data_IF_495583735813
#
_entry.id   IF_495583735813
#
_cell.length_a   1.000
_cell.length_b   1.000
_cell.length_c   1.000
_cell.angle_alpha   90.00
_cell.angle_beta   90.00
_cell.angle_gamma   90.00
#
_symmetry.space_group_name_H-M   'P 1'
#
loop_
_entity.id
_entity.type
_entity.pdbx_description
1 polymer ?
#
# COMPACT_ATOMS: atom_id res chain seq x y z
N UNK A 1 17.03 -1.58 5.23
CA UNK A 1 17.97 -0.76 5.46
C UNK A 1 17.43 0.18 4.10
N UNK A 2 17.91 1.94 4.36
CA UNK A 2 16.94 2.68 3.74
C UNK A 2 17.99 3.10 2.48
N UNK A 3 19.52 2.18 2.04
CA UNK A 3 20.12 2.13 1.11
C UNK A 3 20.31 0.82 0.97
N UNK A 4 20.10 -0.04 -0.56
CA UNK A 4 20.46 -1.33 -0.84
C UNK A 4 21.07 -1.05 -2.05
N UNK A 5 22.32 -1.17 -1.84
CA UNK A 5 23.83 -1.41 -2.91
C UNK A 5 23.09 -2.11 -3.95
N UNK A 6 23.40 -2.07 -5.27
CA UNK A 6 23.38 -3.24 -6.28
C UNK A 6 22.26 -3.67 -6.66
N UNK A 7 21.06 -3.08 -5.58
CA UNK A 7 19.13 -3.45 -6.16
C UNK A 7 18.39 -2.21 -6.53
N UNK A 8 18.73 -0.95 -5.59
CA UNK A 8 17.89 0.18 -5.80
C UNK A 8 18.41 1.32 -6.12
N UNK A 9 18.61 2.11 -7.38
CA UNK A 9 19.44 3.32 -7.57
C UNK A 9 17.71 4.37 -8.28
N UNK A 10 18.18 5.24 -7.35
CA UNK A 10 17.12 6.44 -7.74
C UNK A 10 17.43 7.19 -9.18
N UNK A 11 16.89 6.95 -9.77
CA UNK A 11 17.49 7.72 -11.34
C UNK A 11 16.90 8.87 -11.72
N UNK A 12 17.07 10.21 -12.11
CA UNK A 12 16.08 11.02 -12.98
C UNK A 12 16.45 11.29 -13.91
N UNK A 13 15.87 12.03 -14.47
CA UNK A 13 16.42 12.79 -15.73
C UNK A 13 15.50 13.96 -16.30
N UNK A 14 16.72 15.06 -16.12
CA UNK A 14 16.08 16.42 -16.72
C UNK A 14 15.75 16.28 -18.00
N UNK A 15 14.26 16.44 -18.25
CA UNK A 15 13.55 16.61 -19.34
C UNK A 15 13.32 17.91 -20.10
N UNK A 16 13.43 19.19 -19.14
CA UNK A 16 13.90 20.39 -20.06
C UNK A 16 14.65 20.70 -20.93
N UNK A 17 14.67 21.50 -21.47
CA UNK A 17 15.89 21.94 -22.69
C UNK A 17 16.76 23.22 -21.54
N UNK A 18 16.42 23.11 -20.93
CA UNK A 18 17.34 24.07 -19.92
C UNK A 18 17.99 23.24 -18.97
N UNK A 19 18.86 23.84 -18.19
CA UNK A 19 19.65 22.70 -17.00
C UNK A 19 18.80 23.58 -15.58
N UNK A 20 18.98 22.07 -14.43
CA UNK A 20 18.83 22.59 -13.11
C UNK A 20 19.26 21.55 -12.47
N UNK A 21 19.53 22.45 -11.14
CA UNK A 21 20.22 22.27 -10.29
C UNK A 21 20.10 21.26 -9.07
N UNK A 22 20.58 20.38 -8.32
CA UNK A 22 19.81 19.37 -7.28
C UNK A 22 21.20 19.55 -6.35
N UNK A 23 20.22 20.30 -4.90
CA UNK A 23 21.07 20.59 -4.05
C UNK A 23 20.24 19.42 -3.05
N UNK A 24 21.21 18.82 -2.08
CA UNK A 24 20.84 18.23 -0.46
C UNK A 24 21.38 18.59 0.44
N UNK A 25 20.22 18.16 1.39
CA UNK A 25 21.44 19.07 3.00
C UNK A 25 20.63 17.65 3.69
N UNK A 26 22.07 17.05 4.43
CA UNK A 26 21.44 15.98 5.67
C UNK A 26 21.37 16.42 6.44
N UNK A 27 20.42 15.77 7.82
CA UNK A 27 20.12 15.98 9.03
C UNK A 27 20.07 15.20 9.98
N UNK A 28 20.73 14.69 11.17
CA UNK A 28 20.53 13.66 11.19
C UNK A 28 18.54 13.00 11.38
N UNK A 29 18.33 11.88 11.03
CA UNK A 29 17.03 11.16 10.38
C UNK A 29 16.61 12.01 9.30
N UNK A 30 16.81 13.08 8.58
CA UNK A 30 16.38 13.61 7.86
C UNK A 30 17.24 14.07 6.32
N UNK A 31 17.21 13.64 4.86
CA UNK A 31 17.54 14.03 4.00
C UNK A 31 16.93 15.21 3.13
N UNK A 32 16.69 15.85 2.81
CA UNK A 32 16.06 16.95 1.91
C UNK A 32 17.07 17.56 0.82
N UNK A 33 15.96 17.13 -0.11
CA UNK A 33 16.42 17.07 -1.65
C UNK A 33 15.73 19.12 -2.00
N UNK A 34 16.63 19.38 -2.82
CA UNK A 34 15.81 20.81 -3.75
C UNK A 34 16.13 20.35 -5.02
N UNK A 35 15.36 20.92 -5.64
CA UNK A 35 15.34 20.75 -7.46
C UNK A 35 15.10 22.25 -7.72
N UNK A 36 15.86 22.73 -8.58
CA UNK A 36 16.06 24.32 -8.42
C UNK A 36 16.02 24.30 -10.16
N UNK A 37 15.37 25.25 -10.84
CA UNK A 37 15.51 25.36 -12.33
C UNK A 37 14.72 26.54 -12.08
N UNK A 38 14.19 27.09 -13.64
CA UNK A 38 13.42 28.02 -14.29
C UNK A 38 11.82 27.48 -13.67
N UNK A 39 11.39 28.66 -12.98
CA UNK A 39 9.67 28.11 -12.91
C UNK A 39 9.23 28.03 -13.85
N UNK A 40 8.01 27.93 -14.14
CA UNK A 40 6.96 27.71 -14.68
C UNK A 40 5.61 28.77 -14.05
N UNK A 41 5.21 29.14 -13.35
CA UNK A 41 4.35 29.66 -12.99
C UNK A 41 2.52 29.37 -13.05
N UNK A 42 2.71 29.17 -14.27
CA UNK A 42 1.64 28.10 -14.95
C UNK A 42 1.38 27.08 -14.41
N UNK A 43 2.09 26.41 -14.42
CA UNK A 43 2.67 25.02 -14.34
C UNK A 43 2.52 24.40 -12.50
N UNK A 44 1.20 23.60 -12.40
CA UNK A 44 1.66 23.09 -10.45
C UNK A 44 1.32 21.24 -11.30
N UNK A 45 2.61 20.82 -10.33
CA UNK A 45 2.41 19.57 -10.32
C UNK A 45 1.71 18.57 -8.80
N UNK A 46 1.14 18.16 -8.47
CA UNK A 46 0.64 17.19 -7.22
C UNK A 46 0.58 16.08 -7.26
N UNK A 47 1.05 15.49 -6.25
CA UNK A 47 1.50 14.36 -6.21
C UNK A 47 -0.05 13.65 -5.14
N UNK A 48 -1.32 12.97 -5.28
CA UNK A 48 -2.11 12.87 -4.53
C UNK A 48 -2.88 11.13 -4.57
N UNK A 49 -3.32 11.04 -3.54
CA UNK A 49 -3.90 9.80 -3.20
C UNK A 49 -5.25 9.62 -3.58
N UNK A 50 -5.61 8.61 -3.99
CA UNK A 50 -7.15 8.49 -3.87
C UNK A 50 -7.44 6.68 -4.07
N UNK A 51 -8.67 6.65 -4.46
CA UNK A 51 -8.98 4.84 -4.76
C UNK A 51 -8.69 3.87 -3.43
N UNK A 52 -9.08 4.66 -2.05
CA UNK A 52 -8.98 4.02 -1.24
C UNK A 52 -10.40 2.97 -0.69
N UNK A 53 -9.51 1.23 -1.01
CA UNK A 53 -10.86 0.57 -0.77
C UNK A 53 -9.86 -0.50 0.63
N UNK A 54 -10.93 -0.65 1.56
CA UNK A 54 -10.60 -1.53 2.48
C UNK A 54 -11.32 -2.74 2.54
N UNK A 55 -10.93 -4.06 2.75
CA UNK A 55 -11.75 -5.37 2.97
C UNK A 55 -11.65 -6.20 3.73
N UNK A 56 -12.45 -6.98 4.52
CA UNK A 56 -12.45 -7.55 5.28
C UNK A 56 -11.68 -9.35 4.93
N UNK A 57 -10.49 -9.93 5.81
CA UNK A 57 -10.36 -11.17 5.69
C UNK A 57 -10.99 -12.66 6.29
N UNK A 58 -12.19 -12.24 7.12
CA UNK A 58 -13.00 -13.26 7.90
C UNK A 58 -12.53 -13.85 8.72
N UNK A 59 -12.87 -15.13 9.35
CA UNK A 59 -12.27 -15.46 10.67
C UNK A 59 -11.93 -17.46 10.62
N UNK A 60 -11.04 -17.55 11.04
CA UNK A 60 -10.32 -18.78 10.90
C UNK A 60 -10.94 -18.98 12.45
N UNK A 61 -11.38 -20.47 12.67
CA UNK A 61 -11.75 -21.08 13.72
C UNK A 61 -10.50 -22.09 14.28
N UNK A 62 -9.95 -21.95 15.33
CA UNK A 62 -9.55 -23.09 15.35
C UNK A 62 -9.93 -23.92 16.97
N UNK A 63 -9.57 -25.14 17.19
CA UNK A 63 -10.12 -26.35 18.10
C UNK A 63 -9.06 -25.54 19.39
N UNK A 64 -9.73 -25.51 20.80
CA UNK A 64 -9.22 -25.24 22.19
C UNK A 64 -9.80 -26.21 23.32
N UNK A 65 -9.25 -27.17 23.63
CA UNK A 65 -10.28 -27.94 24.60
C UNK A 65 -10.21 -27.13 25.58
N UNK A 66 -9.37 -26.38 26.34
CA UNK A 66 -9.30 -25.16 27.36
C UNK A 66 -10.80 -24.31 27.12
N UNK A 67 -11.24 -23.97 26.22
CA UNK A 67 -12.39 -22.83 25.95
C UNK A 67 -13.51 -23.79 26.01
N UNK A 68 -14.16 -23.10 27.20
CA UNK A 68 -15.72 -23.57 27.70
C UNK A 68 -16.39 -23.88 26.36
N UNK A 69 -17.64 -25.08 26.43
CA UNK A 69 -18.07 -25.53 25.45
C UNK A 69 -19.50 -23.67 25.38
N UNK A 70 -19.76 -23.14 24.32
CA UNK A 70 -20.57 -22.45 24.18
C UNK A 70 -20.14 -21.03 23.68
N UNK A 71 -18.97 -21.35 24.43
CA UNK A 71 -17.91 -19.57 24.41
C UNK A 71 -16.84 -19.71 23.56
N UNK A 72 -16.00 -18.36 23.24
CA UNK A 72 -15.13 -18.04 22.29
C UNK A 72 -14.31 -17.25 22.81
N UNK A 73 -12.85 -17.60 22.35
CA UNK A 73 -11.72 -16.70 22.86
C UNK A 73 -10.84 -16.41 21.19
N UNK A 74 -10.69 -15.12 21.09
CA UNK A 74 -10.15 -14.36 20.41
C UNK A 74 -8.73 -14.44 20.29
N UNK A 75 -7.99 -15.18 19.56
CA UNK A 75 -6.86 -15.50 19.85
C UNK A 75 -6.30 -14.20 19.09
N UNK A 76 -6.06 -14.06 17.68
CA UNK A 76 -5.99 -12.93 16.78
C UNK A 76 -7.40 -12.15 16.09
N UNK A 77 -7.08 -10.24 16.54
CA UNK A 77 -7.94 -9.66 15.93
C UNK A 77 -7.48 -9.87 14.21
N UNK A 78 -6.92 -10.52 13.86
CA UNK A 78 -6.76 -10.06 12.54
C UNK A 78 -6.78 -8.55 11.99
N UNK A 79 -6.60 -8.58 10.99
CA UNK A 79 -6.42 -6.78 10.43
C UNK A 79 -7.42 -6.85 8.69
N UNK A 80 -7.98 -5.74 8.49
CA UNK A 80 -8.73 -5.26 7.27
C UNK A 80 -7.16 -5.34 6.31
N UNK A 81 -7.33 -6.03 4.90
CA UNK A 81 -6.99 -5.53 3.47
C UNK A 81 -7.11 -3.86 3.00
N UNK A 82 -5.85 -3.13 2.73
CA UNK A 82 -6.14 -1.75 2.38
C UNK A 82 -5.54 -1.50 0.77
N UNK A 83 -6.08 -0.61 0.08
CA UNK A 83 -5.43 -0.83 -1.51
C UNK A 83 -5.70 1.20 -1.30
N UNK A 84 -4.76 1.52 -2.13
CA UNK A 84 -4.86 2.80 -2.35
C UNK A 84 -3.57 3.31 -3.72
N UNK A 85 -3.84 4.11 -4.30
CA UNK A 85 -3.56 4.30 -5.41
C UNK A 85 -3.04 6.12 -5.59
N UNK A 86 -1.52 6.30 -6.23
CA UNK A 86 -0.63 7.52 -6.23
C UNK A 86 -0.85 7.85 -7.53
N UNK A 87 -1.17 9.05 -7.87
CA UNK A 87 -1.46 9.54 -9.22
C UNK A 87 -0.41 11.31 -8.41
N UNK A 88 0.05 11.56 -9.96
CA UNK A 88 0.73 12.61 -10.53
C UNK A 88 -0.71 13.54 -11.58
N UNK A 89 -0.70 14.62 -11.03
CA UNK A 89 -2.26 15.12 -11.62
C UNK A 89 -1.11 16.98 -12.07
N UNK A 90 -1.12 17.21 -12.86
CA UNK A 90 -0.50 18.01 -13.77
C UNK A 90 -1.71 19.24 -14.04
N UNK A 91 -1.54 20.16 -13.57
CA UNK A 91 -2.48 21.70 -13.57
C UNK A 91 -1.60 22.43 -14.59
N UNK A 92 -2.49 23.48 -15.98
CA UNK A 92 -1.63 24.59 -16.13
C UNK A 92 -2.99 25.36 -15.85
N UNK A 93 -2.44 26.83 -15.78
CA UNK A 93 -3.60 27.89 -14.65
C UNK A 93 -4.75 27.40 -14.48
N UNK A 94 -4.37 26.58 -13.37
CA UNK A 94 -5.55 25.77 -12.06
C UNK A 94 -6.18 25.28 -12.50
N UNK A 95 -6.36 24.93 -14.15
CA UNK A 95 -7.06 23.83 -15.24
C UNK A 95 -6.28 22.70 -14.90
N UNK A 96 -6.75 21.53 -14.12
CA UNK A 96 -6.07 19.81 -14.23
C UNK A 96 -6.08 19.75 -15.97
N UNK A 97 -4.39 19.11 -16.22
CA UNK A 97 -4.38 19.03 -17.78
C UNK A 97 -3.94 17.05 -17.80
N UNK A 98 -3.45 17.42 -17.18
CA UNK A 98 -2.85 15.48 -17.04
C UNK A 98 -3.21 15.01 -15.67
N UNK A 99 -3.79 13.62 -15.56
CA UNK A 99 -3.79 12.49 -14.52
C UNK A 99 -3.11 11.51 -14.94
N UNK A 100 -1.90 11.10 -14.13
CA UNK A 100 -1.12 9.86 -14.34
C UNK A 100 -0.58 8.94 -13.75
N UNK A 101 -1.50 7.34 -12.97
CA UNK A 101 -1.07 6.87 -12.10
C UNK A 101 1.03 6.53 -11.61
N UNK A 102 1.04 6.79 -10.74
CA UNK A 102 2.52 6.72 -9.97
C UNK A 102 2.56 5.18 -9.53
N UNK A 103 1.70 4.74 -8.62
CA UNK A 103 1.71 3.28 -7.76
C UNK A 103 0.40 3.32 -7.58
N UNK A 104 0.29 1.90 -7.61
CA UNK A 104 -1.10 1.32 -6.46
C UNK A 104 0.08 0.52 -5.39
N UNK A 105 -0.78 0.83 -4.06
CA UNK A 105 -0.13 -0.08 -2.97
C UNK A 105 -1.34 -0.98 -2.85
N UNK A 106 -1.17 -1.93 -2.39
CA UNK A 106 -2.15 -3.23 -1.17
C UNK A 106 -1.22 -4.05 -0.52
N UNK A 107 -2.12 -3.86 0.45
CA UNK A 107 -1.90 -4.29 1.62
C UNK A 107 -2.92 -5.45 1.92
N UNK A 108 -2.18 -6.60 2.12
CA UNK A 108 -2.90 -7.86 2.90
C UNK A 108 -3.35 -7.37 3.98
N UNK A 109 -4.36 -7.56 4.78
CA UNK A 109 -5.02 -7.65 6.10
C UNK A 109 -4.50 -8.82 6.92
N UNK A 110 -4.74 -9.33 7.71
CA UNK A 110 -4.81 -10.71 8.59
C UNK A 110 -6.22 -11.42 8.97
N UNK A 111 -6.55 -12.51 9.00
CA UNK A 111 -7.76 -13.10 9.38
C UNK A 111 -7.87 -12.87 10.50
N UNK A 112 -8.73 -12.99 11.56
CA UNK A 112 -9.02 -13.13 12.58
C UNK A 112 -9.36 -14.46 13.41
N UNK A 113 -8.84 -14.72 14.10
CA UNK A 113 -8.81 -16.15 14.71
C UNK A 113 -8.81 -16.44 16.00
N UNK A 114 -9.87 -16.98 16.19
CA UNK A 114 -11.25 -16.91 17.17
C UNK A 114 -10.78 -18.98 17.51
N UNK A 115 -10.62 -19.02 18.89
CA UNK A 115 -10.51 -20.40 20.00
C UNK A 115 -11.78 -20.88 20.26
N UNK A 116 -12.45 -22.30 19.67
CA UNK A 116 -13.42 -22.95 20.40
C UNK A 116 -13.41 -23.84 21.19
N UNK A 117 -14.55 -23.75 21.75
CA UNK A 117 -14.31 -25.97 22.20
C UNK A 117 -14.09 -26.91 20.95
N UNK A 118 -13.31 -28.03 20.24
CA UNK A 118 -13.61 -29.13 19.77
C UNK A 118 -15.11 -29.21 19.78
N UNK A 119 -16.13 -29.56 20.61
CA UNK A 119 -17.21 -29.85 20.29
C UNK A 119 -18.11 -29.13 19.86
N UNK A 120 -18.04 -27.56 19.81
CA UNK A 120 -18.87 -26.55 18.94
C UNK A 120 -18.30 -26.00 17.61
N UNK A 121 -17.32 -26.88 17.34
CA UNK A 121 -16.89 -27.48 16.40
C UNK A 121 -17.77 -28.20 15.10
N UNK A 122 -19.06 -28.03 14.96
CA UNK A 122 -19.33 -28.60 13.73
C UNK A 122 -18.52 -29.86 12.84
N UNK A 123 -18.85 -30.65 12.10
CA UNK A 123 -18.43 -31.24 11.04
C UNK A 123 -17.18 -30.61 10.31
N UNK A 124 -16.16 -30.23 9.87
CA UNK A 124 -15.41 -29.61 9.39
C UNK A 124 -15.75 -28.56 8.56
N UNK A 125 -15.86 -27.39 9.45
CA UNK A 125 -16.32 -25.93 8.47
C UNK A 125 -15.17 -25.61 7.75
N UNK A 126 -14.83 -26.19 6.37
CA UNK A 126 -13.95 -25.65 5.61
C UNK A 126 -14.21 -24.16 6.01
N UNK A 127 -13.03 -23.05 6.03
CA UNK A 127 -12.81 -21.58 6.41
C UNK A 127 -13.70 -21.08 5.15
N UNK A 128 -14.65 -20.36 6.00
CA UNK A 128 -15.20 -19.26 5.06
C UNK A 128 -14.18 -18.71 4.70
N UNK A 129 -13.09 -18.57 4.20
CA UNK A 129 -12.63 -17.11 3.62
C UNK A 129 -13.52 -16.55 2.46
N UNK A 130 -14.17 -15.52 2.83
CA UNK A 130 -15.03 -14.64 2.13
C UNK A 130 -14.66 -13.48 1.28
N UNK A 131 -13.14 -13.90 0.45
CA UNK A 131 -12.32 -13.00 0.00
C UNK A 131 -13.31 -12.72 -1.36
N UNK A 132 -13.89 -11.12 -1.14
CA UNK A 132 -14.35 -10.68 -1.66
C UNK A 132 -13.64 -9.14 -2.53
N UNK A 133 -11.69 -9.93 -2.29
CA UNK A 133 -11.47 -9.02 -2.80
C UNK A 133 -10.94 -8.21 -4.33
N UNK A 134 -11.33 -6.62 -4.14
CA UNK A 134 -11.52 -5.84 -5.19
C UNK A 134 -10.37 -6.24 -6.14
N UNK A 135 -10.63 -6.27 -7.66
CA UNK A 135 -9.94 -6.42 -8.84
C UNK A 135 -9.08 -5.51 -9.32
N UNK A 136 -7.47 -5.68 -9.57
CA UNK A 136 -7.05 -4.62 -9.94
C UNK A 136 -7.25 -3.86 -11.00
N UNK A 137 -7.54 -2.21 -10.83
CA UNK A 137 -7.66 -1.80 -12.38
C UNK A 137 -6.39 -0.56 -12.20
N UNK A 138 -5.08 -1.37 -13.05
CA UNK A 138 -3.90 -0.53 -12.79
C UNK A 138 -2.70 -1.11 -12.45
N UNK A 139 -2.71 -2.13 -13.49
CA UNK A 139 -0.76 -3.31 -13.80
C UNK A 139 0.31 -2.41 -13.86
N UNK A 140 0.97 -2.07 -13.25
CA UNK A 140 2.45 -1.72 -13.48
C UNK A 140 3.05 -2.95 -12.49
N UNK A 141 3.47 -3.96 -12.99
CA UNK A 141 4.41 -4.83 -12.09
C UNK A 141 5.24 -4.26 -12.17
N UNK A 142 5.88 -3.63 -10.30
CA UNK A 142 7.30 -3.81 -10.00
C UNK A 142 7.51 -4.74 -8.93
N UNK A 143 7.13 -6.02 -9.04
CA UNK A 143 7.34 -7.44 -8.10
C UNK A 143 8.99 -7.84 -8.98
N UNK A 144 9.84 -7.58 -8.31
CA UNK A 144 10.91 -8.39 -8.60
C UNK A 144 11.51 -9.18 -7.24
N UNK A 145 10.88 -10.50 -7.66
CA UNK A 145 10.94 -11.78 -6.94
C UNK A 145 12.37 -11.74 -6.51
N UNK A 146 12.33 -12.40 -5.49
CA UNK A 146 14.27 -12.99 -4.66
C UNK A 146 14.03 -14.19 -5.04
N UNK A 147 14.79 -14.59 -5.60
CA UNK A 147 16.01 -15.30 -5.56
C UNK A 147 17.63 -14.99 -5.19
#
# INVERSE_FOLDING_TARGET
ATVDYGKIDLRFRNNYDFPIAISSTFQPGKLTFRVLGQKDPSLEVKIVTAGHQSWDRGVKYVPDPAVPAGTERVVEKGSRGHSVTTYRDVYRNGARVSRTVLNSSRYSGGVKIIAKNPADLGAPASATETESEPANDAAVSGGVQSD
#
